data_IF_348938966836
#
_entry.id   IF_348938966836
#
_cell.length_a   1.000
_cell.length_b   1.000
_cell.length_c   1.000
_cell.angle_alpha   90.00
_cell.angle_beta   90.00
_cell.angle_gamma   90.00
#
_symmetry.space_group_name_H-M   'P 1'
#
loop_
_entity.id
_entity.type
_entity.pdbx_description
1 polymer ?
#
# COMPACT_ATOMS: atom_id res chain seq x y z
N UNK A 1 -19.64 -15.15 11.63
CA UNK A 1 -18.62 -16.87 11.92
C UNK A 1 -17.80 -16.37 11.26
N UNK A 2 -16.35 -15.96 11.33
CA UNK A 2 -15.09 -15.89 10.91
C UNK A 2 -14.77 -17.56 11.02
N UNK A 3 -14.97 -17.47 8.93
CA UNK A 3 -14.15 -18.57 8.67
C UNK A 3 -12.98 -19.07 9.07
N UNK A 4 -12.70 -19.45 10.25
CA UNK A 4 -11.11 -19.74 10.59
C UNK A 4 -10.54 -20.59 8.94
N UNK A 5 -9.80 -20.05 8.34
CA UNK A 5 -9.26 -21.28 7.19
C UNK A 5 -8.01 -21.82 7.51
N UNK A 6 -8.18 -22.75 7.15
CA UNK A 6 -7.44 -24.51 7.96
C UNK A 6 -6.11 -24.51 6.67
N UNK A 7 -5.71 -22.94 5.72
CA UNK A 7 -4.67 -22.85 5.16
C UNK A 7 -3.33 -23.07 5.74
N UNK A 8 -2.52 -24.38 5.54
CA UNK A 8 -1.35 -24.14 5.87
C UNK A 8 0.40 -23.75 5.23
N UNK A 9 0.74 -22.56 5.73
CA UNK A 9 1.84 -22.04 4.92
C UNK A 9 3.19 -22.43 5.74
N UNK A 10 4.07 -23.53 4.63
CA UNK A 10 5.51 -24.01 5.17
C UNK A 10 6.17 -22.83 4.54
N UNK A 11 6.99 -22.84 5.54
CA UNK A 11 8.68 -21.89 5.36
C UNK A 11 9.56 -21.87 6.31
N UNK A 12 10.36 -21.46 5.55
CA UNK A 12 12.01 -21.65 6.63
C UNK A 12 12.72 -20.31 6.38
N UNK A 13 13.40 -20.03 7.60
CA UNK A 13 13.93 -19.14 8.36
C UNK A 13 15.20 -18.78 7.40
N UNK A 14 15.73 -19.50 6.51
CA UNK A 14 16.73 -20.11 6.00
C UNK A 14 16.51 -19.38 4.27
N UNK A 15 15.49 -19.52 4.08
CA UNK A 15 15.16 -18.74 2.14
C UNK A 15 14.51 -17.31 2.23
N UNK A 16 14.94 -16.99 1.57
CA UNK A 16 14.95 -15.20 1.10
C UNK A 16 13.49 -14.98 0.37
N UNK A 17 13.11 -16.44 -0.01
CA UNK A 17 12.34 -16.03 -0.99
C UNK A 17 10.63 -16.08 0.31
N UNK A 18 10.58 -17.02 1.36
CA UNK A 18 9.86 -17.28 2.35
C UNK A 18 9.67 -15.96 3.35
N UNK A 19 10.48 -14.48 3.36
CA UNK A 19 11.25 -13.58 3.84
C UNK A 19 10.06 -12.88 3.36
N UNK A 20 9.95 -12.77 1.69
CA UNK A 20 9.16 -11.77 1.22
C UNK A 20 8.19 -12.03 1.25
N UNK A 21 7.65 -13.00 0.88
CA UNK A 21 6.02 -13.93 1.41
C UNK A 21 5.62 -13.45 2.91
N UNK A 22 5.98 -13.16 3.66
CA UNK A 22 6.30 -13.57 5.46
C UNK A 22 5.87 -11.97 5.41
N UNK A 23 6.84 -11.14 4.67
CA UNK A 23 6.36 -9.63 4.86
C UNK A 23 5.24 -9.61 4.59
N UNK A 24 4.75 -9.66 3.08
CA UNK A 24 3.66 -9.66 2.56
C UNK A 24 2.52 -9.71 3.59
N UNK A 25 2.08 -11.32 4.14
CA UNK A 25 1.78 -11.64 5.18
C UNK A 25 1.37 -10.84 6.30
N UNK A 26 2.07 -10.42 6.49
CA UNK A 26 2.61 -9.84 8.31
C UNK A 26 1.37 -8.04 7.87
N UNK A 27 2.36 -7.36 6.41
CA UNK A 27 1.88 -6.16 6.23
C UNK A 27 0.04 -6.04 5.81
N UNK A 28 -0.29 -6.97 5.14
CA UNK A 28 -1.93 -7.55 4.73
C UNK A 28 -2.48 -8.06 6.22
N UNK A 29 -2.08 -8.30 7.30
CA UNK A 29 -2.97 -8.73 8.54
C UNK A 29 -3.37 -9.87 8.10
N UNK A 30 -2.84 -11.11 7.24
CA UNK A 30 -2.95 -12.37 7.00
C UNK A 30 -2.56 -13.70 8.06
N UNK A 31 -1.66 -13.39 8.82
CA UNK A 31 -0.81 -14.10 9.67
C UNK A 31 -2.52 -14.97 10.71
N UNK A 32 -3.15 -14.50 10.96
CA UNK A 32 -4.46 -14.96 12.00
C UNK A 32 -5.25 -15.80 10.97
N UNK A 33 -5.34 -15.65 9.62
CA UNK A 33 -5.82 -16.61 8.83
C UNK A 33 -5.34 -17.82 8.33
N UNK A 34 -4.11 -17.79 8.68
CA UNK A 34 -3.30 -18.95 7.84
C UNK A 34 -2.23 -19.42 9.05
N UNK A 35 -2.21 -20.98 9.01
CA UNK A 35 -1.43 -21.69 9.81
C UNK A 35 -0.12 -21.83 9.05
N UNK A 36 0.97 -21.05 9.79
CA UNK A 36 2.20 -20.96 9.32
C UNK A 36 3.48 -22.25 10.40
N UNK A 37 4.35 -22.83 9.67
CA UNK A 37 4.70 -23.67 10.09
C UNK A 37 5.74 -23.75 9.68
N UNK A 38 6.35 -23.96 10.58
CA UNK A 38 8.27 -23.53 10.30
C UNK A 38 8.77 -24.84 10.05
N UNK A 39 9.99 -25.17 8.82
CA UNK A 39 10.21 -26.32 8.37
C UNK A 39 11.94 -26.78 8.98
N UNK A 40 12.33 -25.42 9.39
CA UNK A 40 13.95 -25.57 9.95
C UNK A 40 14.05 -27.02 11.04
N UNK A 41 13.38 -27.45 12.02
CA UNK A 41 13.73 -27.97 12.74
C UNK A 41 12.80 -29.42 12.28
N UNK A 42 13.17 -30.14 10.93
CA UNK A 42 12.85 -31.65 10.43
C UNK A 42 13.93 -33.05 11.09
N UNK A 43 13.04 -33.59 11.29
CA UNK A 43 14.00 -34.62 11.47
C UNK A 43 13.14 -36.08 10.38
N UNK A 44 13.84 -37.28 10.30
CA UNK A 44 13.40 -38.22 9.57
C UNK A 44 13.35 -39.39 10.14
N UNK A 45 12.20 -40.16 10.40
CA UNK A 45 12.22 -40.93 11.77
C UNK A 45 12.44 -42.15 10.36
N UNK A 46 13.86 -42.60 11.71
CA UNK A 46 14.06 -44.45 11.13
C UNK A 46 13.55 -45.51 10.78
N UNK A 47 12.47 -45.64 11.68
CA UNK A 47 11.08 -46.21 11.18
C UNK A 47 10.31 -46.40 9.66
N UNK A 48 10.16 -45.36 9.83
CA UNK A 48 9.04 -44.87 9.02
C UNK A 48 9.60 -44.66 7.90
N UNK A 49 10.65 -43.50 7.46
CA UNK A 49 11.24 -42.72 6.37
C UNK A 49 10.57 -41.61 6.28
N UNK A 50 9.65 -41.18 7.48
CA UNK A 50 8.92 -40.01 7.09
C UNK A 50 9.43 -38.88 7.77
N UNK A 51 9.51 -37.72 7.64
CA UNK A 51 9.49 -36.58 8.10
C UNK A 51 8.54 -35.78 8.92
N UNK A 52 9.44 -35.53 9.74
CA UNK A 52 8.21 -34.88 10.89
C UNK A 52 9.14 -33.65 11.24
N UNK A 53 8.09 -32.70 11.59
CA UNK A 53 8.60 -31.08 12.09
C UNK A 53 8.39 -31.21 13.73
N UNK A 54 9.20 -30.66 13.89
CA UNK A 54 9.25 -30.45 15.58
C UNK A 54 8.81 -29.06 15.73
N UNK A 55 7.00 -29.06 16.68
CA UNK A 55 7.63 -27.64 16.95
C UNK A 55 8.50 -27.43 18.07
N UNK A 56 7.88 -25.93 18.75
CA UNK A 56 8.47 -25.20 19.71
C UNK A 56 7.54 -25.60 21.14
N UNK A 57 6.35 -26.29 21.45
CA UNK A 57 5.86 -26.90 22.03
C UNK A 57 6.34 -28.70 22.23
N UNK A 58 7.44 -29.23 21.35
CA UNK A 58 7.63 -30.29 21.92
C UNK A 58 6.58 -31.33 21.10
N UNK A 59 5.45 -30.95 20.13
CA UNK A 59 4.99 -31.89 19.62
C UNK A 59 5.57 -32.14 18.10
N UNK A 60 5.04 -33.04 17.54
CA UNK A 60 5.88 -33.43 16.37
C UNK A 60 4.59 -33.03 15.05
N UNK A 61 4.80 -32.79 13.94
CA UNK A 61 3.88 -32.67 13.35
C UNK A 61 4.52 -33.66 11.89
N UNK A 62 3.52 -34.69 11.18
CA UNK A 62 4.18 -35.11 9.82
C UNK A 62 4.08 -34.02 8.98
N UNK A 63 5.31 -33.68 8.00
CA UNK A 63 5.08 -33.19 6.57
C UNK A 63 4.40 -33.74 5.84
N UNK A 64 3.53 -33.48 5.04
CA UNK A 64 2.54 -34.23 4.09
C UNK A 64 3.61 -34.38 2.70
N UNK A 65 3.41 -35.30 1.87
CA UNK A 65 4.39 -36.03 0.54
C UNK A 65 4.04 -34.83 -0.47
N UNK A 66 3.49 -33.36 -0.41
CA UNK A 66 2.88 -32.99 -1.49
C UNK A 66 3.83 -31.89 -1.48
N UNK A 67 4.69 -31.58 -0.01
CA UNK A 67 5.39 -30.43 0.03
C UNK A 67 7.09 -30.71 -0.37
N UNK A 68 7.40 -30.40 -1.04
CA UNK A 68 8.69 -31.06 -1.98
C UNK A 68 9.77 -29.85 -1.53
N UNK A 69 9.18 -28.42 -1.27
CA UNK A 69 10.07 -27.00 -1.83
C UNK A 69 9.42 -26.45 -0.34
N UNK A 70 9.86 -25.26 -0.16
CA UNK A 70 9.59 -23.74 0.35
C UNK A 70 9.67 -22.44 -0.36
N UNK A 71 9.18 -21.56 -0.11
CA UNK A 71 7.90 -21.47 0.89
C UNK A 71 6.78 -22.31 0.11
N UNK A 72 5.51 -22.65 0.62
CA UNK A 72 4.54 -23.56 0.08
C UNK A 72 3.25 -23.82 0.91
N UNK A 73 2.24 -23.25 0.03
CA UNK A 73 0.75 -22.75 0.94
C UNK A 73 -0.01 -24.17 0.51
N UNK A 74 -0.67 -24.50 1.80
CA UNK A 74 -1.14 -26.03 1.99
C UNK A 74 -2.82 -25.46 1.47
N UNK A 75 -3.76 -25.70 0.73
CA UNK A 75 -4.97 -24.84 0.56
C UNK A 75 -5.98 -26.22 1.01
N UNK A 76 -6.21 -26.02 2.24
CA UNK A 76 -7.51 -27.13 2.53
C UNK A 76 -8.58 -27.20 1.85
N UNK A 77 -9.17 -25.91 1.12
CA UNK A 77 -10.25 -26.16 0.58
C UNK A 77 -10.09 -26.28 -0.71
N UNK A 78 -8.96 -26.62 -1.50
CA UNK A 78 -9.08 -27.16 -2.83
C UNK A 78 -8.00 -28.54 -2.88
N UNK A 79 -8.77 -29.80 -2.14
CA UNK A 79 -8.34 -31.26 -1.85
C UNK A 79 -7.05 -30.67 -1.42
N UNK A 80 -6.54 -30.25 -0.73
CA UNK A 80 -4.75 -30.10 -0.18
C UNK A 80 -4.24 -29.89 -1.25
N UNK A 81 -4.54 -29.04 -2.07
CA UNK A 81 -3.87 -28.07 -3.49
C UNK A 81 -2.49 -27.53 -2.82
N UNK A 82 -1.02 -27.76 -3.12
CA UNK A 82 -0.05 -27.33 -3.26
C UNK A 82 0.15 -26.43 -4.17
N UNK A 83 0.74 -25.23 -3.38
CA UNK A 83 0.72 -23.98 -4.12
C UNK A 83 2.39 -23.45 -4.07
N UNK A 84 3.34 -22.58 -4.94
CA UNK A 84 4.74 -22.57 -4.31
C UNK A 84 4.59 -21.00 -4.53
N UNK A 85 5.79 -20.52 -4.12
CA UNK A 85 6.56 -19.28 -4.58
C UNK A 85 5.82 -18.39 -4.95
N UNK A 86 5.75 -17.49 -6.05
CA UNK A 86 5.07 -16.18 -6.47
C UNK A 86 3.33 -16.52 -6.58
N UNK A 87 2.83 -18.19 -6.92
CA UNK A 87 1.60 -18.57 -7.25
C UNK A 87 0.94 -18.16 -5.88
N UNK A 88 1.65 -18.18 -4.45
CA UNK A 88 0.93 -17.91 -3.07
C UNK A 88 0.24 -16.16 -2.98
N UNK A 89 1.10 -15.22 -3.70
CA UNK A 89 0.94 -13.67 -3.64
C UNK A 89 -0.38 -14.10 -4.30
N UNK A 90 -0.42 -14.31 -5.56
CA UNK A 90 -1.31 -14.54 -6.53
C UNK A 90 -2.78 -15.09 -6.09
N UNK A 91 -2.46 -16.20 -5.15
CA UNK A 91 -3.91 -16.68 -4.32
C UNK A 91 -4.51 -15.57 -3.05
N UNK A 92 -3.53 -14.87 -2.57
CA UNK A 92 -3.79 -14.25 -1.47
C UNK A 92 -3.98 -13.14 -1.72
N UNK A 93 -3.81 -12.13 -2.73
CA UNK A 93 -4.41 -11.02 -3.20
C UNK A 93 -6.14 -10.76 -3.72
N UNK A 94 -6.98 -11.54 -3.93
CA UNK A 94 -7.83 -11.62 -3.76
C UNK A 94 -8.71 -11.24 -2.71
N UNK A 95 -8.25 -12.05 -1.39
CA UNK A 95 -8.48 -12.31 -0.35
C UNK A 95 -8.09 -10.79 0.46
N UNK A 96 -7.24 -10.12 0.03
CA UNK A 96 -6.50 -8.55 0.33
C UNK A 96 -7.41 -7.34 0.27
N UNK A 97 -7.58 -7.83 -1.68
CA UNK A 97 -8.26 -6.95 -2.01
C UNK A 97 -9.63 -6.76 -1.65
N UNK A 98 -10.63 -8.04 -1.16
CA UNK A 98 -11.37 -7.74 -0.13
C UNK A 98 -11.71 -7.32 0.79
N UNK A 99 -10.55 -7.49 2.17
CA UNK A 99 -10.05 -6.71 3.11
C UNK A 99 -10.30 -5.56 2.91
N UNK A 100 -9.28 -4.63 1.86
CA UNK A 100 -9.25 -3.33 1.60
C UNK A 100 -10.48 -2.58 1.25
N UNK A 101 -11.19 -3.27 0.45
CA UNK A 101 -12.35 -2.83 -0.14
C UNK A 101 -13.60 -2.62 0.69
N UNK A 102 -13.53 -3.87 1.70
CA UNK A 102 -14.18 -4.18 3.42
C UNK A 102 -14.21 -2.59 4.44
N UNK A 103 -12.63 -2.26 4.15
CA UNK A 103 -12.04 -1.26 5.29
C UNK A 103 -12.94 -0.08 4.24
N UNK A 104 -12.57 -0.21 3.46
CA UNK A 104 -12.75 1.36 2.48
C UNK A 104 -14.38 1.65 2.17
N UNK A 105 -15.17 0.98 2.42
CA UNK A 105 -16.71 0.81 2.08
C UNK A 105 -17.68 2.20 2.67
N UNK A 106 -16.79 3.00 3.42
CA UNK A 106 -16.83 3.67 4.39
C UNK A 106 -16.15 5.51 3.95
N UNK A 107 -16.05 5.83 2.28
CA UNK A 107 -15.17 6.50 1.87
C UNK A 107 -13.84 6.76 2.00
N UNK A 108 -12.59 6.04 1.07
CA UNK A 108 -11.88 6.19 0.49
C UNK A 108 -11.12 8.40 0.18
N UNK A 109 -11.80 8.60 0.64
CA UNK A 109 -11.90 10.31 0.74
C UNK A 109 -11.98 10.79 2.40
N UNK A 110 -10.88 11.30 3.27
CA UNK A 110 -11.72 11.65 5.19
C UNK A 110 -12.74 12.42 4.28
N UNK A 111 -13.70 12.04 4.99
CA UNK A 111 -14.96 13.11 5.20
C UNK A 111 -14.18 14.83 5.58
N UNK A 112 -15.04 15.44 4.90
CA UNK A 112 -14.58 16.91 4.90
C UNK A 112 -15.14 17.28 6.29
N UNK A 113 -14.11 17.93 6.86
CA UNK A 113 -14.23 18.28 8.27
C UNK A 113 -15.43 19.51 7.96
N UNK A 114 -16.59 19.28 8.32
CA UNK A 114 -17.52 20.00 8.35
C UNK A 114 -18.00 21.00 9.74
N UNK A 115 -17.11 21.84 9.87
CA UNK A 115 -17.41 22.99 10.53
C UNK A 115 -18.92 23.34 10.78
N UNK A 116 -19.49 22.70 11.13
CA UNK A 116 -21.01 22.60 12.05
C UNK A 116 -20.88 24.35 13.21
N UNK A 117 -21.78 24.89 12.79
CA UNK A 117 -22.06 26.08 13.63
C UNK A 117 -21.89 26.02 14.95
N UNK A 118 -20.84 24.90 15.86
CA UNK A 118 -20.81 24.41 16.84
C UNK A 118 -19.75 24.02 16.92
N UNK A 119 -18.67 24.20 16.44
CA UNK A 119 -17.30 23.59 16.09
C UNK A 119 -16.51 24.20 17.72
N UNK A 120 -16.87 24.28 18.83
CA UNK A 120 -15.72 24.66 19.60
C UNK A 120 -14.36 24.08 19.17
N UNK A 121 -13.92 24.93 18.57
CA UNK A 121 -12.23 25.18 18.82
C UNK A 121 -12.10 25.53 19.91
N UNK A 122 -11.75 24.97 21.18
CA UNK A 122 -11.22 25.02 22.29
C UNK A 122 -9.83 24.99 22.10
N UNK A 123 -9.29 26.41 21.54
CA UNK A 123 -7.71 26.23 22.21
C UNK A 123 -7.64 26.49 23.51
N UNK A 124 -7.00 25.29 24.19
CA UNK A 124 -6.62 25.22 25.48
C UNK A 124 -7.25 26.57 26.72
N UNK A 125 -8.04 25.71 27.19
CA UNK A 125 -8.21 26.98 28.56
C UNK A 125 -7.32 26.52 29.95
N UNK A 126 -5.60 25.66 29.89
CA UNK A 126 -5.12 25.93 30.23
C UNK A 126 -3.57 26.02 29.92
N UNK A 127 -3.57 27.44 29.52
CA UNK A 127 -1.54 27.74 29.76
C UNK A 127 -1.90 28.74 30.61
N UNK A 128 -1.63 28.81 32.17
CA UNK A 128 -1.50 29.88 32.95
C UNK A 128 0.06 30.21 32.91
N UNK A 129 0.15 31.04 31.74
CA UNK A 129 1.97 31.19 31.59
C UNK A 129 2.30 32.47 32.57
N UNK A 130 2.96 32.52 33.67
CA UNK A 130 3.12 33.28 34.38
C UNK A 130 4.46 33.69 34.29
N UNK A 131 5.27 33.73 33.20
CA UNK A 131 6.62 33.88 32.45
C UNK A 131 6.36 35.76 32.54
N UNK A 132 7.34 36.24 32.20
CA UNK A 132 7.78 38.15 32.18
C UNK A 132 7.55 38.12 30.47
N UNK A 133 7.04 39.36 30.30
CA UNK A 133 6.71 39.62 28.86
C UNK A 133 8.03 39.96 28.04
N UNK A 134 9.13 39.67 28.42
CA UNK A 134 10.23 40.76 28.18
C UNK A 134 11.06 39.06 27.08
N UNK A 135 10.52 37.92 26.99
CA UNK A 135 11.85 36.69 26.87
C UNK A 135 10.88 35.59 25.52
N UNK A 136 9.42 36.27 25.00
CA UNK A 136 8.85 35.37 24.28
C UNK A 136 8.14 36.30 22.96
N UNK A 137 9.39 37.44 22.94
CA UNK A 137 8.72 38.06 20.91
C UNK A 137 9.62 37.63 20.04
N UNK A 138 9.86 35.87 20.14
CA UNK A 138 10.01 35.66 18.93
C UNK A 138 9.01 34.43 18.81
N UNK A 139 7.44 34.16 18.57
CA UNK A 139 7.37 33.23 17.55
C UNK A 139 5.90 32.74 17.43
N UNK A 140 4.94 34.32 17.58
CA UNK A 140 3.72 34.18 17.29
C UNK A 140 3.31 35.56 17.25
N UNK A 141 3.70 36.23 16.25
CA UNK A 141 2.75 37.56 15.87
C UNK A 141 2.39 36.92 13.74
N UNK A 142 1.34 36.48 13.80
CA UNK A 142 -0.07 36.22 12.70
C UNK A 142 0.30 38.04 12.28
N UNK A 143 1.35 38.45 11.70
CA UNK A 143 1.13 39.56 10.32
C UNK A 143 0.46 39.51 9.76
N UNK A 144 -0.46 40.16 10.77
CA UNK A 144 -1.46 41.64 10.13
C UNK A 144 -0.71 42.65 9.89
N UNK A 145 0.18 42.86 8.98
CA UNK A 145 1.06 43.92 8.29
C UNK A 145 1.51 43.83 6.80
N UNK A 146 0.00 43.75 6.22
CA UNK A 146 0.48 44.29 4.32
C UNK A 146 0.57 45.53 4.35
N UNK A 147 2.00 45.98 4.37
CA UNK A 147 2.78 46.62 3.91
C UNK A 147 3.94 46.82 4.42
N UNK A 148 4.80 46.16 3.03
CA UNK A 148 6.54 46.96 2.92
C UNK A 148 7.49 46.00 4.39
N UNK A 149 7.06 44.43 4.06
CA UNK A 149 8.25 44.01 4.64
C UNK A 149 8.97 43.09 2.94
N UNK A 150 10.43 43.82 2.12
CA UNK A 150 11.08 42.96 1.63
C UNK A 150 11.89 42.74 1.96
N UNK A 151 11.56 41.43 2.12
CA UNK A 151 12.92 40.56 2.55
C UNK A 151 14.00 40.49 1.27
N UNK A 152 14.99 40.92 1.47
CA UNK A 152 16.37 40.52 0.31
C UNK A 152 16.68 39.09 0.23
N UNK A 153 16.08 39.12 -1.13
CA UNK A 153 16.10 37.54 -1.37
C UNK A 153 16.85 38.23 -2.61
N UNK A 154 18.44 37.31 -2.86
CA UNK A 154 19.08 37.29 -4.09
C UNK A 154 18.46 37.67 -5.25
N UNK A 155 19.15 38.10 -6.15
CA UNK A 155 18.52 38.10 -7.86
C UNK A 155 18.05 37.02 -8.11
N UNK A 156 16.60 36.98 -8.60
CA UNK A 156 16.32 35.72 -8.70
C UNK A 156 16.81 35.56 -10.41
N UNK A 157 17.46 34.92 -10.39
CA UNK A 157 18.01 34.07 -11.97
C UNK A 157 16.79 33.50 -12.58
N UNK A 158 16.23 33.05 -12.49
CA UNK A 158 15.20 32.27 -12.92
C UNK A 158 14.26 32.78 -13.71
N UNK A 159 15.17 32.75 -15.24
CA UNK A 159 14.06 32.16 -16.22
C UNK A 159 13.27 31.08 -16.41
N UNK A 160 12.00 32.04 -16.40
CA UNK A 160 10.94 30.28 -17.20
C UNK A 160 11.28 30.47 -18.26
N UNK A 161 11.59 28.86 -18.64
CA UNK A 161 11.57 28.55 -19.92
C UNK A 161 9.82 28.25 -20.10
N UNK A 162 8.88 28.91 -19.75
CA UNK A 162 7.73 28.94 -20.92
C UNK A 162 8.47 29.06 -22.51
N UNK A 163 7.79 28.15 -23.15
CA UNK A 163 7.60 28.23 -24.38
C UNK A 163 6.19 29.87 -24.58
N UNK A 164 6.86 30.75 -24.56
CA UNK A 164 6.34 32.56 -24.71
C UNK A 164 7.26 33.11 -25.66
N UNK A 165 8.01 31.62 -26.69
CA UNK A 165 8.17 32.52 -27.86
C UNK A 165 7.04 32.52 -29.05
N UNK A 166 6.79 33.57 -29.55
CA UNK A 166 5.87 33.27 -30.84
C UNK A 166 6.02 31.53 -31.64
N UNK A 167 7.04 31.67 -31.79
CA UNK A 167 7.14 30.28 -32.09
C UNK A 167 6.32 28.83 -31.51
N UNK A 168 6.31 28.82 -30.01
CA UNK A 168 5.74 28.32 -29.14
C UNK A 168 3.78 28.45 -29.11
N UNK A 169 3.72 29.48 -29.46
CA UNK A 169 1.92 29.64 -29.94
C UNK A 169 1.58 29.09 -31.56
N UNK A 170 2.75 29.42 -32.35
CA UNK A 170 2.55 28.68 -33.89
C UNK A 170 2.88 27.47 -33.45
N UNK A 171 3.26 26.54 -32.86
CA UNK A 171 3.71 25.21 -32.64
C UNK A 171 2.40 24.59 -31.98
N UNK A 172 1.43 25.24 -31.18
CA UNK A 172 0.41 24.24 -30.34
C UNK A 172 -0.80 24.52 -31.44
N UNK A 173 -1.20 26.12 -32.34
CA UNK A 173 -1.81 25.96 -33.10
C UNK A 173 -1.81 24.79 -34.07
N UNK A 174 -0.61 24.48 -34.89
CA UNK A 174 -0.61 23.36 -35.43
C UNK A 174 -0.58 21.94 -34.96
N UNK A 175 -0.27 21.91 -33.77
CA UNK A 175 -0.83 20.48 -33.22
C UNK A 175 -2.41 20.36 -33.09
N UNK A 176 -3.15 21.76 -32.91
CA UNK A 176 -4.19 21.37 -32.55
C UNK A 176 -5.39 21.42 -33.75
N UNK A 177 -4.63 21.93 -35.22
CA UNK A 177 -4.82 21.31 -36.61
C UNK A 177 -5.25 20.09 -36.90
N UNK A 178 -3.82 19.55 -36.49
CA UNK A 178 -3.57 17.98 -36.60
C UNK A 178 -4.48 17.34 -36.31
N UNK A 179 -4.59 17.17 -34.64
CA UNK A 179 -5.55 16.23 -34.10
C UNK A 179 -7.14 16.68 -34.91
N UNK A 180 -7.38 18.08 -35.36
CA UNK A 180 -9.01 18.06 -35.52
C UNK A 180 -8.96 17.40 -37.34
N UNK A 181 -7.74 17.01 -37.69
CA UNK A 181 -7.69 16.04 -38.90
C UNK A 181 -7.54 14.35 -38.88
N UNK A 182 -6.96 14.04 -37.93
CA UNK A 182 -6.97 13.13 -37.57
C UNK A 182 -8.78 12.32 -36.48
N UNK A 183 -9.11 13.16 -36.25
CA UNK A 183 -10.73 13.16 -35.75
C UNK A 183 -11.77 13.16 -36.86
N UNK A 184 -11.20 13.88 -37.74
CA UNK A 184 -12.38 13.47 -39.13
C UNK A 184 -11.61 12.45 -39.91
N UNK A 185 -10.54 11.89 -40.07
CA UNK A 185 -9.95 10.40 -40.49
C UNK A 185 -10.70 9.46 -40.25
N UNK A 186 -10.77 9.21 -38.64
CA UNK A 186 -11.63 8.59 -37.63
C UNK A 186 -13.20 8.18 -37.79
N UNK A 187 -13.93 9.07 -38.48
CA UNK A 187 -15.18 9.34 -38.49
C UNK A 187 -15.59 8.75 -40.25
N UNK A 188 -14.52 8.36 -40.72
CA UNK A 188 -14.82 7.65 -42.29
C UNK A 188 -14.53 5.84 -42.36
N UNK A 189 -13.67 5.65 -41.50
CA UNK A 189 -13.68 3.97 -41.28
C UNK A 189 -14.26 3.32 -40.09
N UNK A 190 -15.80 3.41 -40.02
CA UNK A 190 -16.76 2.24 -39.43
C UNK A 190 -17.78 1.62 -40.27
N UNK A 191 -17.84 0.52 -41.30
CA UNK A 191 -19.02 0.27 -41.92
C UNK A 191 -19.74 -0.93 -40.26
N UNK A 192 -20.68 -0.26 -39.93
CA UNK A 192 -20.83 -0.91 -39.18
C UNK A 192 -21.55 -2.52 -39.74
N UNK A 193 -21.22 -3.58 -39.63
CA UNK A 193 -21.61 -4.57 -39.90
C UNK A 193 -21.22 -6.42 -38.90
N UNK A 194 -22.02 -6.31 -38.11
CA UNK A 194 -21.75 -7.23 -37.61
C UNK A 194 -21.02 -8.11 -36.38
#
# INVERSE_FOLDING_TARGET
MASQNLDILYYSNQCPNCKKILDYISKNGLIEQLNCICIDKRTVDPKTGQLYIQRDNGKFIMLPPNVHAVPALLIAKQNYKTIYAADIITYLEPVVSAKISRATVANGEPMAMQFTSNSDVSSDKYTYYNGRISDTMSNYSIMNHMEQMQISTPAESYKSNKMVSDEGMQLMDSLQQQRNLDIKQQSQQTPFGF
#
